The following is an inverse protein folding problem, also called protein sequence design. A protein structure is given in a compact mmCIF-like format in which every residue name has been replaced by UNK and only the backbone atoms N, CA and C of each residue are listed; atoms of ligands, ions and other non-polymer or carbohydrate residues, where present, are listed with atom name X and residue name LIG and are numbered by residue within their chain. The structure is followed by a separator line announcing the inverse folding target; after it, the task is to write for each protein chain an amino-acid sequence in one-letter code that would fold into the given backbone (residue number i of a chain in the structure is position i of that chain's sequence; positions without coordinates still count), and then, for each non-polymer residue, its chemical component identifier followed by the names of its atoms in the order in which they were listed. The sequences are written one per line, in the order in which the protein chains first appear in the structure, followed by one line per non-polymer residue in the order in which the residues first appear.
data_IF_783739332702
#
_entry.id   IF_783739332702
#
_cell.length_a   1.000
_cell.length_b   1.000
_cell.length_c   1.000
_cell.angle_alpha   90.00
_cell.angle_beta   90.00
_cell.angle_gamma   90.00
#
_symmetry.space_group_name_H-M   'P 1'
#
loop_
_entity.id
_entity.type
_entity.pdbx_description
1 polymer ?
#
# COMPACT_ATOMS: atom_id res chain seq x y z
N UNK A 1 1.93 -1.23 -5.38
CA UNK A 1 1.32 -0.65 -4.14
C UNK A 1 0.79 0.37 -4.52
N UNK A 2 -0.80 0.82 -3.56
CA UNK A 2 -1.73 1.52 -3.20
C UNK A 2 -1.63 2.14 -1.92
N UNK A 3 -1.58 3.54 -1.72
CA UNK A 3 -1.04 3.47 -0.53
C UNK A 3 -2.54 5.00 -0.21
N UNK A 4 -2.97 4.51 0.84
CA UNK A 4 -4.30 5.71 1.57
C UNK A 4 -3.07 6.50 2.84
N UNK A 5 -3.07 7.79 2.99
CA UNK A 5 -2.08 8.43 3.71
C UNK A 5 -2.87 9.52 4.06
N UNK A 6 -3.46 9.56 5.63
CA UNK A 6 -4.18 10.89 6.02
C UNK A 6 -2.99 12.08 6.35
N UNK A 7 -3.33 13.52 5.92
CA UNK A 7 -2.77 14.50 5.06
C UNK A 7 -2.09 15.18 6.22
N UNK A 8 -2.81 15.33 7.01
CA UNK A 8 -2.87 16.08 8.55
C UNK A 8 -1.65 15.43 9.13
N UNK A 9 -1.96 13.96 9.52
CA UNK A 9 -1.11 12.88 10.42
C UNK A 9 -0.10 12.29 10.06
N UNK A 10 0.07 12.43 8.58
CA UNK A 10 0.85 11.73 7.93
C UNK A 10 0.67 9.76 8.05
N UNK A 11 -0.74 9.64 8.79
CA UNK A 11 -0.65 8.52 8.98
C UNK A 11 -1.31 7.35 7.79
N UNK A 12 0.19 6.26 7.90
CA UNK A 12 -0.56 5.07 6.98
C UNK A 12 -1.84 4.40 7.36
N UNK A 13 -3.08 4.83 6.49
CA UNK A 13 -4.21 4.03 7.03
C UNK A 13 -4.60 2.62 6.54
N UNK A 14 -4.53 2.44 5.23
CA UNK A 14 -4.35 1.26 4.30
C UNK A 14 -3.39 1.57 3.34
N UNK A 15 -3.39 -0.19 2.91
CA UNK A 15 -2.33 0.01 1.46
C UNK A 15 -3.11 -1.72 0.64
N UNK A 16 -3.02 -1.40 -0.55
CA UNK A 16 -3.51 -2.77 -1.57
C UNK A 16 -2.16 -2.38 -2.28
N UNK A 17 -2.17 -3.69 -3.58
CA UNK A 17 -1.33 -3.75 -4.61
C UNK A 17 -1.40 -4.57 -5.37
N UNK A 18 -1.59 -3.73 -6.91
CA UNK A 18 -2.19 -4.30 -8.38
C UNK A 18 -0.71 -5.21 -9.06
N UNK A 19 -1.07 -6.24 -9.72
CA UNK A 19 -0.39 -6.89 -10.73
C UNK A 19 -0.14 -5.75 -11.27
N UNK A 20 1.05 -5.64 -12.41
CA UNK A 20 0.69 -4.79 -13.50
C UNK A 20 1.66 -5.33 -14.81
N UNK A 21 1.11 -5.09 -15.63
CA UNK A 21 1.55 -5.60 -17.52
C UNK A 21 2.72 -4.43 -17.67
N UNK A 22 3.63 -4.94 -18.15
CA UNK A 22 5.13 -3.89 -18.03
C UNK A 22 4.40 -2.79 -19.40
N UNK A 23 4.63 -1.68 -19.42
CA UNK A 23 4.20 -0.76 -20.47
C UNK A 23 5.20 0.41 -20.73
N UNK A 24 5.17 1.41 -21.65
CA UNK A 24 6.04 2.34 -21.75
C UNK A 24 7.24 2.07 -22.71
N UNK A 25 8.77 2.61 -23.00
CA UNK A 25 9.49 2.74 -24.05
C UNK A 25 10.09 1.24 -23.25
N UNK A 26 10.16 0.36 -24.17
CA UNK A 26 10.65 -1.27 -23.80
C UNK A 26 11.84 -1.47 -25.13
N UNK A 27 12.60 -2.18 -24.93
CA UNK A 27 13.71 -2.92 -25.65
C UNK A 27 12.82 -4.29 -26.95
N UNK A 28 13.43 -4.80 -27.49
CA UNK A 28 13.16 -5.73 -28.06
C UNK A 28 13.32 -6.87 -27.20
N UNK A 29 13.92 -7.17 -26.28
CA UNK A 29 13.97 -7.95 -25.58
C UNK A 29 12.77 -8.61 -24.40
N UNK A 30 12.53 -7.10 -23.80
CA UNK A 30 11.94 -6.59 -22.82
C UNK A 30 9.96 -6.95 -23.63
N UNK A 31 9.59 -6.87 -24.81
CA UNK A 31 8.89 -7.06 -25.77
C UNK A 31 8.66 -8.60 -26.04
N UNK A 32 9.55 -9.06 -26.10
CA UNK A 32 9.27 -10.52 -26.35
C UNK A 32 9.33 -11.21 -25.12
N UNK A 33 9.89 -11.04 -23.88
CA UNK A 33 9.80 -11.54 -22.57
C UNK A 33 8.48 -11.32 -21.59
N UNK A 34 7.75 -10.38 -22.28
CA UNK A 34 6.41 -9.62 -22.09
C UNK A 34 5.66 -10.56 -22.88
N UNK A 35 5.45 -11.02 -24.41
CA UNK A 35 5.01 -12.20 -25.03
C UNK A 35 4.79 -13.17 -24.34
N UNK A 36 5.78 -13.59 -24.21
CA UNK A 36 6.32 -15.06 -23.02
C UNK A 36 5.38 -15.43 -22.09
N UNK A 37 5.65 -14.15 -21.32
CA UNK A 37 5.03 -14.33 -19.74
C UNK A 37 3.16 -14.17 -20.09
N UNK A 38 2.61 -13.27 -21.21
CA UNK A 38 1.32 -13.07 -21.34
C UNK A 38 0.89 -14.62 -22.42
N UNK A 39 1.47 -14.96 -22.91
CA UNK A 39 1.38 -16.51 -23.67
C UNK A 39 1.40 -17.88 -22.44
N UNK A 40 2.06 -17.68 -21.17
CA UNK A 40 1.97 -18.62 -20.79
C UNK A 40 1.33 -18.26 -19.19
N UNK A 41 0.94 -17.27 -19.06
CA UNK A 41 0.08 -16.91 -17.72
C UNK A 41 -1.13 -15.75 -17.96
N UNK A 42 -1.07 -15.42 -19.09
CA UNK A 42 -2.61 -15.07 -19.62
C UNK A 42 -2.15 -13.57 -19.23
N UNK A 43 -2.86 -12.29 -19.32
CA UNK A 43 -2.50 -10.96 -19.34
C UNK A 43 -3.17 -10.59 -17.69
N UNK A 44 -2.28 -9.55 -17.36
CA UNK A 44 -2.86 -9.17 -15.87
C UNK A 44 -4.20 -8.34 -16.22
N UNK A 45 -4.88 -8.24 -15.22
CA UNK A 45 -5.88 -7.93 -15.25
C UNK A 45 -5.87 -6.18 -15.84
N UNK A 46 -6.70 -5.51 -16.51
CA UNK A 46 -6.20 -4.21 -17.16
C UNK A 46 -7.12 -3.21 -15.89
N UNK A 47 -7.73 -4.00 -15.72
CA UNK A 47 -8.58 -2.94 -14.34
C UNK A 47 -8.27 -3.03 -13.02
N UNK A 48 -6.36 -3.82 -12.83
CA UNK A 48 -6.51 -3.71 -11.57
C UNK A 48 -6.31 -2.44 -10.85
N UNK A 49 -5.65 -1.34 -10.89
CA UNK A 49 -5.00 -0.43 -10.57
C UNK A 49 -6.75 0.30 -10.46
N UNK A 50 -7.65 0.17 -11.01
CA UNK A 50 -9.03 0.94 -10.51
C UNK A 50 -9.34 0.04 -9.67
N UNK A 51 -9.60 -1.39 -9.65
CA UNK A 51 -10.03 -2.37 -8.58
C UNK A 51 -9.70 -2.07 -6.97
N UNK A 52 -8.34 -2.10 -7.17
CA UNK A 52 -7.37 -2.30 -5.81
C UNK A 52 -7.55 -0.45 -4.97
N UNK A 53 -7.46 0.47 -6.14
CA UNK A 53 -8.24 1.81 -5.56
C UNK A 53 -9.40 2.21 -5.01
N UNK A 54 -9.98 1.48 -5.87
CA UNK A 54 -11.67 1.24 -5.32
C UNK A 54 -11.95 0.62 -3.90
N UNK A 55 -11.22 -0.40 -3.64
CA UNK A 55 -11.11 -1.79 -2.60
C UNK A 55 -10.76 -0.41 -0.94
N UNK A 56 -9.00 0.60 -1.72
CA UNK A 56 -8.10 1.19 -0.69
C UNK A 56 -9.44 2.09 -0.53
N UNK A 57 -9.75 3.03 -1.01
CA UNK A 57 -11.13 4.13 -1.03
C UNK A 57 -12.26 3.39 0.38
N UNK A 58 -13.03 2.50 -0.23
CA UNK A 58 -13.72 1.68 0.20
C UNK A 58 -13.53 1.26 1.60
N UNK A 59 -12.77 0.88 1.61
CA UNK A 59 -12.13 0.05 3.05
C UNK A 59 -11.85 1.88 3.74
N UNK A 60 -11.04 2.41 3.60
CA UNK A 60 -10.41 4.12 4.11
C UNK A 60 -11.72 4.84 4.57
N UNK A 61 -12.66 5.27 3.98
CA UNK A 61 -13.65 6.00 3.91
C UNK A 61 -15.24 5.24 4.53
N UNK A 62 -14.43 3.67 4.88
CA UNK A 62 -15.82 2.95 4.80
C UNK A 62 -16.86 3.63 6.18
N UNK A 63 -16.34 4.64 7.23
CA UNK A 63 -17.18 5.22 8.10
C UNK A 63 -17.54 6.93 7.95
N UNK A 64 -17.28 7.24 6.52
CA UNK A 64 -17.25 8.57 6.22
C UNK A 64 -17.94 8.91 5.68
N UNK A 65 -19.01 10.31 5.86
CA UNK A 65 -20.08 10.91 4.86
C UNK A 65 -19.33 10.94 3.60
N UNK A 66 -18.58 12.28 3.81
CA UNK A 66 -17.61 13.09 2.96
C UNK A 66 -15.63 12.89 3.30
N UNK A 67 -15.68 13.28 1.97
CA UNK A 67 -13.67 13.19 2.43
C UNK A 67 -13.08 14.13 1.31
N UNK A 68 -12.19 14.50 1.72
CA UNK A 68 -11.35 15.21 0.28
C UNK A 68 -10.18 14.39 -0.09
N UNK A 69 -9.99 13.59 -1.12
CA UNK A 69 -9.06 12.90 -1.60
C UNK A 69 -8.20 13.32 -2.44
N UNK A 70 -6.68 13.54 -1.86
CA UNK A 70 -5.79 14.39 -3.04
C UNK A 70 -4.99 12.87 -3.59
N UNK A 71 -4.81 13.25 -4.99
CA UNK A 71 -3.95 12.00 -5.44
C UNK A 71 -3.12 12.74 -7.02
N UNK A 72 -2.50 12.06 -7.55
CA UNK A 72 -1.87 12.33 -9.05
C UNK A 72 -3.18 12.09 -10.03
N UNK A 73 -2.50 12.69 -11.52
CA UNK A 73 -4.17 12.50 -12.10
C UNK A 73 -3.85 11.55 -12.93
N UNK A 74 -3.95 10.52 -11.99
CA UNK A 74 -3.86 8.81 -12.72
C UNK A 74 -5.21 8.60 -13.43
N UNK A 75 -5.41 8.49 -14.70
CA UNK A 75 -6.65 8.15 -15.21
C UNK A 75 -7.48 6.96 -14.90
N UNK A 76 -7.11 6.03 -14.06
CA UNK A 76 -8.16 5.12 -13.26
C UNK A 76 -8.07 5.32 -11.93
N UNK A 77 -7.75 6.72 -11.30
CA UNK A 77 -8.73 6.99 -10.20
C UNK A 77 -9.86 7.06 -9.94
N UNK A 78 -10.48 8.54 -10.69
CA UNK A 78 -11.72 8.65 -11.45
C UNK A 78 -12.70 8.21 -11.55
N UNK A 79 -12.84 6.71 -12.04
CA UNK A 79 -13.61 5.59 -12.16
C UNK A 79 -13.53 4.93 -10.22
N UNK A 80 -12.42 5.15 -9.84
CA UNK A 80 -12.53 4.31 -8.27
C UNK A 80 -13.25 5.10 -7.64
N UNK A 81 -12.70 6.32 -7.83
CA UNK A 81 -13.68 7.25 -6.54
C UNK A 81 -14.75 7.58 -7.01
N UNK A 82 -15.37 7.51 -8.31
CA UNK A 82 -16.84 7.51 -8.43
C UNK A 82 -17.82 6.26 -7.95
N UNK A 83 -17.16 4.83 -7.32
CA UNK A 83 -17.39 3.78 -7.66
C UNK A 83 -17.72 3.61 -5.88
N UNK A 84 -17.08 4.40 -5.11
CA UNK A 84 -17.12 4.15 -3.20
C UNK A 84 -19.00 5.17 -2.83
N UNK A 85 -19.62 4.72 -2.04
CA UNK A 85 -20.32 5.59 -1.47
C UNK A 85 -20.35 6.63 -1.01
N UNK A 86 -18.77 6.89 -0.47
CA UNK A 86 -18.66 7.84 0.63
C UNK A 86 -18.44 9.76 -0.31
N UNK A 87 -19.14 10.59 -0.61
CA UNK A 87 -19.56 12.26 -0.82
C UNK A 87 -17.47 12.52 -0.95
N UNK A 88 -17.14 12.21 -2.08
CA UNK A 88 -15.61 12.66 -2.20
C UNK A 88 -15.27 13.62 -3.23
N UNK A 89 -15.04 14.90 -2.62
CA UNK A 89 -14.17 15.92 -3.03
C UNK A 89 -12.91 15.50 -3.37
N UNK A 90 -12.51 15.39 -5.13
CA UNK A 90 -11.58 15.06 -5.48
C UNK A 90 -10.63 16.21 -6.01
N UNK A 91 -9.27 16.72 -5.48
CA UNK A 91 -8.35 17.05 -5.85
C UNK A 91 -7.01 16.50 -6.58
N UNK A 92 -6.45 16.96 -7.83
CA UNK A 92 -5.43 16.44 -8.36
C UNK A 92 -4.46 17.61 -8.85
N UNK A 93 -3.32 16.74 -8.18
CA UNK A 93 -1.78 16.97 -8.60
C UNK A 93 -1.07 16.80 -9.21
N UNK A 94 -0.71 17.65 -10.61
CA UNK A 94 0.04 17.21 -11.73
C UNK A 94 1.51 16.63 -11.42
N UNK A 95 1.75 15.82 -11.56
CA UNK A 95 2.99 14.72 -11.61
C UNK A 95 4.18 15.41 -11.66
N UNK A 96 4.53 16.59 -12.35
CA UNK A 96 5.63 17.20 -12.76
C UNK A 96 5.61 18.50 -11.45
N UNK A 97 4.49 18.46 -11.00
CA UNK A 97 4.19 19.47 -9.30
C UNK A 97 5.69 19.50 -8.75
N UNK A 98 6.72 20.52 -8.24
CA UNK A 98 7.78 19.70 -7.48
C UNK A 98 7.23 19.73 -5.70
N UNK A 99 8.32 18.19 -5.81
CA UNK A 99 7.35 17.56 -4.12
C UNK A 99 8.21 18.50 -2.94
N UNK A 100 7.56 19.58 -2.74
CA UNK A 100 7.89 20.12 -1.70
C UNK A 100 6.84 20.24 -0.77
N UNK A 101 7.38 19.95 0.39
CA UNK A 101 6.40 20.78 1.68
C UNK A 101 4.89 20.85 1.47
N UNK A 102 4.79 21.69 0.70
CA UNK A 102 3.90 22.60 -0.04
C UNK A 102 2.89 21.48 -0.85
N UNK A 103 3.81 20.87 -1.29
CA UNK A 103 2.57 19.56 -2.41
C UNK A 103 1.63 18.80 -1.59
N UNK A 104 0.29 18.63 -2.21
CA UNK A 104 -0.53 18.42 -1.35
C UNK A 104 -0.34 17.31 -1.10
N UNK A 105 0.28 15.99 -2.09
CA UNK A 105 0.89 14.86 -1.92
C UNK A 105 2.10 14.29 -1.56
N UNK A 106 2.32 16.07 -0.62
CA UNK A 106 3.58 15.49 0.22
C UNK A 106 4.02 14.64 1.12
N UNK A 107 2.61 14.06 1.75
CA UNK A 107 2.61 13.18 3.15
C UNK A 107 2.97 11.46 2.69
N UNK A 108 2.32 11.40 1.18
CA UNK A 108 2.36 9.81 0.28
C UNK A 108 3.51 9.74 -0.11
N UNK A 109 4.06 11.29 -0.57
CA UNK A 109 5.54 10.98 -1.21
C UNK A 109 6.76 10.99 -0.54
N UNK A 110 6.43 11.62 0.87
CA UNK A 110 7.31 11.38 1.85
C UNK A 110 7.45 9.86 2.60
N UNK A 111 6.24 9.30 2.55
CA UNK A 111 6.05 7.81 2.66
C UNK A 111 6.67 6.82 1.24
N UNK A 112 6.47 7.51 0.19
CA UNK A 112 6.85 6.78 -0.83
C UNK A 112 8.82 6.66 -0.65
N UNK A 113 9.20 7.46 -0.40
CA UNK A 113 10.70 7.97 -0.20
C UNK A 113 11.20 6.98 1.10
N UNK A 114 10.31 6.93 1.87
CA UNK A 114 10.47 6.12 3.00
C UNK A 114 10.35 4.85 2.94
N UNK A 115 9.32 4.15 2.66
CA UNK A 115 9.13 2.96 2.05
C UNK A 115 10.56 2.62 1.32
N UNK A 116 11.14 2.90 0.50
CA UNK A 116 12.49 2.81 -0.62
C UNK A 116 13.50 3.29 0.00
N UNK A 117 13.56 3.87 1.16
CA UNK A 117 14.83 3.85 1.97
C UNK A 117 14.73 2.82 3.11
N UNK A 118 13.96 2.29 4.05
CA UNK A 118 13.72 1.60 4.67
C UNK A 118 13.77 0.04 4.26
N UNK A 119 13.14 0.09 2.86
CA UNK A 119 13.06 -1.45 2.68
C UNK A 119 13.53 -1.85 0.81
N UNK A 120 14.96 -2.57 1.62
CA UNK A 120 15.70 -2.20 0.03
C UNK A 120 14.82 -3.48 -0.67
N UNK A 121 13.75 -4.57 -0.80
CA UNK A 121 12.82 -4.89 -1.47
C UNK A 121 12.07 -4.51 -2.06
N UNK A 122 11.83 -3.03 -2.45
CA UNK A 122 10.57 -1.84 -2.76
C UNK A 122 11.86 -1.08 -3.66
N UNK A 123 13.17 -1.85 -3.67
CA UNK A 123 13.92 -0.49 -4.84
C UNK A 123 13.78 -1.36 -6.06
N UNK A 124 14.43 -0.93 -7.39
CA UNK A 124 14.34 -0.99 -8.64
C UNK A 124 14.30 -2.98 -8.14
N UNK A 125 13.95 -3.58 -9.63
CA UNK A 125 14.10 -5.44 -10.07
C UNK A 125 15.29 -5.44 -10.05
N UNK A 126 16.61 -5.05 -11.07
CA UNK A 126 17.83 -5.07 -10.79
C UNK A 126 18.30 -5.55 -9.38
N UNK A 127 17.72 -4.59 -8.32
CA UNK A 127 18.61 -4.10 -7.41
C UNK A 127 18.28 -5.14 -5.76
N UNK A 128 17.29 -5.23 -5.70
CA UNK A 128 16.76 -6.05 -4.55
C UNK A 128 15.21 -5.97 -4.69
N UNK A 129 14.53 -6.49 -5.41
CA UNK A 129 13.03 -6.44 -5.20
C UNK A 129 12.19 -7.77 -4.38
N UNK A 130 11.44 -7.50 -4.32
CA UNK A 130 10.89 -8.62 -3.96
C UNK A 130 10.25 -9.66 -4.83
N UNK A 131 10.90 -11.32 -4.50
CA UNK A 131 10.60 -11.79 -5.59
C UNK A 131 9.03 -12.61 -5.59
N UNK A 132 8.36 -12.47 -4.65
CA UNK A 132 6.93 -12.46 -4.47
C UNK A 132 6.26 -11.40 -3.93
N UNK A 133 5.09 -10.92 -5.33
CA UNK A 133 3.99 -9.65 -4.73
C UNK A 133 3.35 -10.15 -3.32
N UNK A 134 3.01 -11.05 -3.26
CA UNK A 134 2.98 -11.53 -1.04
C UNK A 134 4.20 -11.02 -0.63
N UNK A 135 5.49 -10.70 -0.68
CA UNK A 135 6.20 -11.07 0.49
C UNK A 135 6.23 -9.24 0.18
N UNK A 136 6.11 -8.50 -0.57
CA UNK A 136 6.30 -6.85 -1.08
C UNK A 136 5.03 -6.65 0.27
N UNK A 137 3.62 -6.68 -0.04
CA UNK A 137 2.60 -6.93 0.80
C UNK A 137 2.77 -6.58 1.93
N UNK A 138 3.47 -8.23 2.81
CA UNK A 138 3.46 -8.15 4.15
C UNK A 138 4.80 -7.41 4.77
N UNK A 139 5.37 -6.90 3.58
CA UNK A 139 6.82 -6.12 4.25
C UNK A 139 6.37 -4.45 4.12
N UNK A 140 5.23 -3.74 3.31
CA UNK A 140 4.40 -2.66 3.53
C UNK A 140 3.89 -3.09 5.05
N UNK A 141 3.27 -4.11 5.25
CA UNK A 141 2.51 -4.35 6.38
C UNK A 141 3.08 -3.64 7.72
N UNK A 142 4.88 -4.58 7.92
CA UNK A 142 5.46 -3.83 9.12
C UNK A 142 5.92 -2.81 9.27
N UNK A 143 6.30 -2.42 7.80
CA UNK A 143 6.32 -0.59 7.77
C UNK A 143 5.01 0.43 8.31
N UNK A 144 3.92 -0.59 7.73
CA UNK A 144 2.68 0.52 8.60
C UNK A 144 2.49 0.39 10.32
N UNK A 145 2.95 -0.69 10.51
CA UNK A 145 2.91 -0.89 11.62
C UNK A 145 4.16 0.05 12.65
N UNK A 146 5.23 0.22 12.23
CA UNK A 146 6.44 0.84 12.74
C UNK A 146 6.11 2.23 12.40
N UNK A 147 6.15 2.20 11.20
CA UNK A 147 5.57 4.18 10.94
C UNK A 147 4.69 4.64 11.50
N UNK A 148 3.59 4.40 11.93
CA UNK A 148 2.48 4.80 12.35
C UNK A 148 2.27 4.40 13.96
N UNK A 149 3.54 3.46 14.42
CA UNK A 149 2.99 3.41 15.83
C UNK A 149 4.58 3.75 16.74
N UNK A 150 5.64 3.56 16.00
CA UNK A 150 6.83 3.66 16.52
C UNK A 150 7.64 4.84 15.96
N UNK A 151 7.57 4.57 14.99
CA UNK A 151 8.50 5.99 14.58
C UNK A 151 7.91 7.34 15.08
N UNK A 152 8.87 7.90 15.18
CA UNK A 152 8.38 9.85 15.51
C UNK A 152 8.29 9.97 13.98
N UNK A 153 6.80 10.88 13.72
CA UNK A 153 6.12 11.58 12.77
C UNK A 153 7.13 12.55 12.36
N UNK A 154 8.60 13.03 13.02
CA UNK A 154 9.33 14.08 12.39
C UNK A 154 11.00 13.20 13.40
N UNK A 155 11.76 13.08 12.97
CA UNK A 155 12.82 12.68 13.70
C UNK A 155 13.70 13.47 14.41
N UNK A 156 13.87 15.10 13.56
CA UNK A 156 14.66 16.19 13.86
C UNK A 156 13.60 16.75 14.93
N UNK A 157 12.32 16.42 15.15
CA UNK A 157 11.42 16.61 16.06
C UNK A 157 10.99 15.80 16.86
N UNK A 158 11.56 15.22 17.62
CA UNK A 158 10.35 13.62 17.83
C UNK A 158 9.69 14.31 19.20
N UNK A 159 8.95 13.33 19.50
CA UNK A 159 7.59 13.54 20.50
C UNK A 159 6.07 12.99 20.39
N UNK A 160 5.86 12.76 18.79
CA UNK A 160 4.82 11.92 18.22
C UNK A 160 4.76 11.49 16.77
N UNK A 161 4.19 10.07 17.13
CA UNK A 161 3.90 9.29 16.63
C UNK A 161 2.91 9.95 15.40
N UNK A 162 2.91 9.43 14.16
CA UNK A 162 1.62 9.74 13.54
C UNK A 162 -0.01 9.04 13.79
N UNK A 163 0.02 7.87 14.42
CA UNK A 163 -0.92 7.46 15.73
C UNK A 163 -1.09 8.08 16.73
N UNK A 164 -0.49 8.71 16.64
CA UNK A 164 -0.70 9.80 18.48
C UNK A 164 -0.99 11.31 17.62
N UNK A 165 -0.26 11.68 16.67
CA UNK A 165 -0.98 12.96 15.73
C UNK A 165 -2.81 12.29 15.28
N UNK A 166 -2.88 11.60 15.38
CA UNK A 166 -4.24 10.49 14.49
C UNK A 166 -4.82 10.70 15.85
N UNK A 167 -4.83 10.71 17.52
CA UNK A 167 -5.18 10.26 18.42
C UNK A 167 -6.00 9.12 18.70
N UNK A 168 -5.36 7.37 18.06
CA UNK A 168 -5.49 6.57 18.21
C UNK A 168 -4.82 6.17 19.31
N UNK A 169 -3.23 6.66 19.75
CA UNK A 169 -2.79 6.52 21.31
C UNK A 169 -2.16 7.05 21.50
N UNK A 170 -2.33 7.61 23.05
CA UNK A 170 -1.29 8.74 23.94
C UNK A 170 -0.22 8.43 23.76
N UNK A 171 0.10 7.06 23.72
CA UNK A 171 1.64 7.26 23.48
C UNK A 171 2.77 6.45 22.51
N UNK A 172 3.79 6.02 22.25
CA UNK A 172 4.20 5.41 21.29
C UNK A 172 4.45 3.85 21.81
N UNK A 173 4.21 3.55 21.05
CA UNK A 173 4.93 1.54 21.20
C UNK A 173 5.99 1.54 21.27
N UNK A 174 6.49 0.57 21.87
CA UNK A 174 8.14 -0.14 21.96
C UNK A 174 7.78 -1.16 21.25
N UNK A 175 8.78 -2.44 20.66
CA UNK A 175 8.81 -3.27 20.09
C UNK A 175 8.63 -4.18 21.08
N UNK A 176 8.63 -4.05 22.65
CA UNK A 176 7.85 -5.46 24.02
C UNK A 176 6.30 -5.21 23.60
N UNK A 177 6.07 -3.83 23.54
CA UNK A 177 4.05 -3.98 23.74
C UNK A 177 3.50 -4.53 22.46
N UNK A 178 4.29 -4.25 21.19
CA UNK A 178 4.12 -4.71 19.63
C UNK A 178 3.83 -6.20 20.21
N UNK A 179 4.79 -6.85 20.18
CA UNK A 179 5.24 -8.33 20.29
C UNK A 179 4.44 -9.10 21.45
N UNK A 180 4.17 -8.08 22.93
CA UNK A 180 3.47 -8.68 23.75
C UNK A 180 2.38 -9.06 23.75
N UNK A 181 1.56 -9.22 22.67
CA UNK A 181 -0.11 -9.58 22.79
C UNK A 181 0.12 -9.91 21.15
N UNK A 182 -0.60 -11.48 21.18
CA UNK A 182 -0.82 -12.03 19.48
C UNK A 182 -2.16 -11.61 19.44
N UNK A 183 -2.39 -10.82 18.21
CA UNK A 183 -3.57 -10.52 17.21
C UNK A 183 -3.78 -12.17 16.33
N UNK A 184 -5.12 -12.09 16.72
CA UNK A 184 -5.78 -13.78 15.72
C UNK A 184 -7.13 -12.83 14.83
N UNK A 185 -6.54 -13.22 13.73
CA UNK A 185 -7.45 -13.10 12.74
C UNK A 185 -8.87 -13.59 12.82
N UNK A 186 -9.03 -14.90 13.31
CA UNK A 186 -10.33 -15.21 13.68
C UNK A 186 -11.12 -14.28 14.96
N UNK A 187 -10.39 -13.28 15.33
CA UNK A 187 -11.32 -12.41 16.64
C UNK A 187 -10.93 -10.59 16.35
N UNK A 188 -10.34 -10.76 15.18
CA UNK A 188 -10.36 -9.23 14.59
C UNK A 188 -10.71 -9.31 13.08
N UNK A 189 -11.64 -8.68 12.75
CA UNK A 189 -12.14 -8.49 10.96
C UNK A 189 -11.21 -7.73 10.65
N UNK A 190 -10.19 -8.64 9.14
CA UNK A 190 -9.84 -7.92 8.75
C UNK A 190 -10.72 -7.54 7.50
N UNK A 191 -10.28 -6.30 7.17
CA UNK A 191 -10.93 -6.26 5.41
C UNK A 191 -10.01 -7.00 4.52
N UNK A 192 -10.91 -7.03 3.29
CA UNK A 192 -10.88 -8.15 2.33
C UNK A 192 -9.73 -8.46 1.79
N UNK A 193 -8.98 -7.30 0.68
CA UNK A 193 -7.32 -7.59 1.03
C UNK A 193 -6.56 -7.54 2.06
N UNK A 194 -6.45 -7.39 3.12
CA UNK A 194 -5.48 -7.96 4.60
C UNK A 194 -5.70 -9.14 4.57
N UNK A 195 -6.97 -9.72 4.69
CA UNK A 195 -7.40 -11.36 4.61
C UNK A 195 -6.18 -12.02 3.85
N UNK A 196 -6.24 -11.50 2.78
CA UNK A 196 -5.68 -12.29 1.38
C UNK A 196 -4.28 -12.33 2.11
N UNK A 197 -4.17 -11.22 2.49
CA UNK A 197 -2.01 -10.68 2.57
C UNK A 197 -1.87 -11.63 3.47
N UNK A 198 -3.35 -11.79 4.60
CA UNK A 198 -2.69 -13.12 5.83
C UNK A 198 -2.09 -14.08 5.79
N UNK A 199 -3.52 -14.73 4.82
CA UNK A 199 -3.45 -15.67 4.37
C UNK A 199 -2.60 -16.19 3.40
N UNK A 200 -1.73 -15.43 2.87
CA UNK A 200 -0.45 -15.43 1.99
C UNK A 200 -1.28 -16.17 0.24
N UNK A 201 -2.86 -15.80 -0.02
CA UNK A 201 -3.51 -15.83 -1.24
C UNK A 201 -2.82 -15.30 -2.19
N UNK A 202 -1.83 -14.59 -2.38
CA UNK A 202 -1.95 -12.85 -3.47
C UNK A 202 -0.92 -13.92 -3.89
N UNK A 203 -0.93 -14.27 -5.62
CA UNK A 203 -0.22 -14.99 -6.61
C UNK A 203 0.83 -14.74 -7.22
N UNK A 204 1.86 -15.24 -7.38
CA UNK A 204 3.37 -14.28 -8.04
C UNK A 204 2.57 -15.24 -9.51
N UNK A 205 2.18 -15.07 -10.90
CA UNK A 205 1.76 -16.05 -11.44
C UNK A 205 2.98 -16.92 -12.33
N UNK A 206 4.40 -16.18 -12.43
CA UNK A 206 5.90 -16.15 -12.52
C UNK A 206 6.31 -17.30 -11.86
N UNK A 207 5.69 -17.76 -10.34
CA UNK A 207 6.49 -18.86 -9.80
C UNK A 207 5.81 -20.47 -9.52
N UNK A 208 6.25 -21.38 -9.83
CA UNK A 208 5.43 -22.34 -9.37
C UNK A 208 5.08 -22.59 -8.34
N UNK A 209 5.34 -22.06 -7.76
CA UNK A 209 5.55 -22.88 -6.08
C UNK A 209 4.79 -21.41 -5.52
N UNK A 210 3.66 -21.02 -4.85
CA UNK A 210 2.80 -19.88 -4.06
C UNK A 210 2.48 -20.22 -2.47
N UNK A 211 3.67 -20.36 -1.69
CA UNK A 211 3.23 -20.93 -0.15
C UNK A 211 1.88 -20.62 0.38
N UNK A 212 1.24 -20.65 0.92
CA UNK A 212 0.16 -20.21 1.40
C UNK A 212 0.23 -19.69 2.90
N UNK A 213 -0.33 -19.17 3.83
CA UNK A 213 -0.13 -19.73 5.53
C UNK A 213 -1.43 -20.72 5.91
N UNK A 214 -1.20 -21.76 6.41
CA UNK A 214 -1.67 -22.92 6.78
C UNK A 214 -1.68 -23.49 7.99
N UNK A 215 -0.62 -22.38 8.93
CA UNK A 215 -0.44 -22.45 9.97
C UNK A 215 -1.55 -22.94 10.80
N UNK A 216 -1.91 -23.97 11.56
CA UNK A 216 -3.19 -24.33 12.53
C UNK A 216 -2.61 -22.79 13.84
N UNK A 217 -2.32 -22.99 14.75
CA UNK A 217 -1.97 -21.95 15.72
C UNK A 217 -1.64 -20.38 15.37
N UNK A 218 -2.32 -20.04 14.07
CA UNK A 218 -2.28 -18.63 13.61
C UNK A 218 -3.43 -18.10 13.72
N UNK A 219 -4.39 -19.04 13.43
CA UNK A 219 -5.83 -18.67 13.39
C UNK A 219 -6.31 -18.27 14.62
#
# INVERSE_FOLDING_TARGET
HHLAVEAETGCLLYHTDSELRRKGRMTAYQKLRRIELERAFGRADPQAIRKDMQELLAVTLAQADHAVVHSDEHRAYPPAIRAVPCRIRHTTTNSKRRRTGQNPLFPVNELDLLIRHSQSNHKRETIAFSKRRQASAERLSILQVWRNYIKWHREKKPGQTPAMLKGLLSERLTIGDLLGKRLFPGRIALPPRWREYYRRTVRTRTLATNRVHDLAYAF
#
